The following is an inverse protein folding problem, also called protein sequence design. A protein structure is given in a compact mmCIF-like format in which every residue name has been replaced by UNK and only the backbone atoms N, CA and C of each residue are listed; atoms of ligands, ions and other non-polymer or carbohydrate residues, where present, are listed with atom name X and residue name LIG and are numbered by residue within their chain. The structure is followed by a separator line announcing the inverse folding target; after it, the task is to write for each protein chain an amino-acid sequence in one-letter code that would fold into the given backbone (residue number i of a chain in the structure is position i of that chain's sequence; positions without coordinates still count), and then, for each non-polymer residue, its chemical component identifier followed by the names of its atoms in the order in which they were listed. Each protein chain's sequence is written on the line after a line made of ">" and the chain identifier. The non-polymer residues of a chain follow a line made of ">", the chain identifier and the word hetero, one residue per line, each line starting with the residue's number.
data_IF_748986032493
#
_entry.id   IF_748986032493
#
_cell.length_a   1.000
_cell.length_b   1.000
_cell.length_c   1.000
_cell.angle_alpha   90.00
_cell.angle_beta   90.00
_cell.angle_gamma   90.00
#
_symmetry.space_group_name_H-M   'P 1'
#
loop_
_entity.id
_entity.type
_entity.pdbx_description
1 polymer ?
#
# COMPACT_ATOMS: atom_id res chain seq x y z
N UNK A 1 -52.24 17.82 33.80
CA UNK A 1 -51.55 18.17 33.00
C UNK A 1 -49.89 18.52 33.01
N UNK A 2 -49.85 18.26 31.84
CA UNK A 2 -48.18 18.75 31.80
C UNK A 2 -48.02 20.16 31.82
N UNK A 3 -47.51 20.99 32.89
CA UNK A 3 -47.09 22.38 32.83
C UNK A 3 -46.05 22.33 31.32
N UNK A 4 -46.85 23.78 30.90
CA UNK A 4 -46.44 24.52 29.31
C UNK A 4 -44.82 24.60 29.28
N UNK A 5 -44.39 24.89 30.90
CA UNK A 5 -42.65 25.15 30.70
C UNK A 5 -42.26 23.41 31.36
N UNK A 6 -42.51 22.84 31.75
CA UNK A 6 -41.71 21.43 31.53
C UNK A 6 -41.42 20.87 29.94
N UNK A 7 -42.90 21.11 29.40
CA UNK A 7 -42.62 20.53 28.42
C UNK A 7 -41.94 21.71 26.94
N UNK A 8 -41.86 22.77 27.06
CA UNK A 8 -41.10 23.62 26.36
C UNK A 8 -39.69 23.39 27.14
N UNK A 9 -39.17 22.97 27.70
CA UNK A 9 -37.58 23.08 28.70
C UNK A 9 -37.12 21.28 28.16
N UNK A 10 -38.16 20.44 27.86
CA UNK A 10 -37.92 18.88 27.17
C UNK A 10 -37.55 19.20 25.66
N UNK A 11 -38.18 19.96 25.05
CA UNK A 11 -38.24 20.33 23.61
C UNK A 11 -36.86 21.06 23.06
N UNK A 12 -36.86 21.67 24.38
CA UNK A 12 -35.49 22.30 23.99
C UNK A 12 -34.04 21.54 24.01
N UNK A 13 -34.32 20.93 25.56
CA UNK A 13 -33.37 19.89 25.95
C UNK A 13 -33.12 18.88 24.77
N UNK A 14 -34.38 18.28 24.09
CA UNK A 14 -33.82 17.39 23.14
C UNK A 14 -33.78 17.68 22.15
N UNK A 15 -34.02 19.22 21.19
CA UNK A 15 -33.42 19.85 20.13
C UNK A 15 -31.94 19.97 20.42
N UNK A 16 -31.34 20.26 21.54
CA UNK A 16 -29.85 20.96 22.01
C UNK A 16 -28.98 19.36 21.86
N UNK A 17 -29.63 18.19 22.18
CA UNK A 17 -28.49 16.80 22.64
C UNK A 17 -29.12 16.32 20.81
N UNK A 18 -30.22 16.63 20.06
CA UNK A 18 -30.44 15.93 18.86
C UNK A 18 -29.40 16.75 17.93
N UNK A 19 -28.88 17.88 18.07
CA UNK A 19 -27.69 18.76 17.39
C UNK A 19 -26.75 18.71 17.62
N UNK A 20 -26.06 18.39 19.04
CA UNK A 20 -25.02 17.65 19.65
C UNK A 20 -24.55 16.12 18.74
N UNK A 21 -25.13 15.48 18.91
CA UNK A 21 -25.47 14.41 18.57
C UNK A 21 -24.92 14.32 16.91
N UNK A 22 -25.77 14.77 15.92
CA UNK A 22 -25.68 15.47 14.57
C UNK A 22 -24.36 15.53 14.18
N UNK A 23 -24.07 16.70 15.03
CA UNK A 23 -22.66 16.75 14.82
C UNK A 23 -21.42 16.03 14.79
N UNK A 24 -21.65 15.83 16.32
CA UNK A 24 -20.41 15.08 16.92
C UNK A 24 -20.07 13.79 16.19
N UNK A 25 -21.42 12.47 15.71
CA UNK A 25 -21.33 11.55 15.09
C UNK A 25 -20.43 11.40 14.12
N UNK A 26 -20.55 12.54 13.08
CA UNK A 26 -19.33 12.09 11.81
C UNK A 26 -18.39 12.54 12.54
N UNK A 27 -18.12 13.78 13.51
CA UNK A 27 -16.39 13.92 14.02
C UNK A 27 -15.94 12.53 14.49
N UNK A 28 -16.94 11.76 15.01
CA UNK A 28 -16.12 10.76 16.17
C UNK A 28 -16.07 9.42 14.87
N UNK A 29 -16.81 9.54 14.24
CA UNK A 29 -17.01 8.59 12.60
C UNK A 29 -15.53 8.71 12.01
N UNK A 30 -15.32 9.50 11.83
CA UNK A 30 -13.93 10.40 11.22
C UNK A 30 -12.72 9.87 11.91
N UNK A 31 -12.61 10.59 13.33
CA UNK A 31 -11.64 9.98 13.91
C UNK A 31 -11.62 8.66 14.52
N UNK A 32 -12.33 7.68 14.19
CA UNK A 32 -12.56 6.11 14.78
C UNK A 32 -12.03 5.40 13.52
N UNK A 33 -11.53 5.54 12.75
CA UNK A 33 -11.63 4.78 11.18
C UNK A 33 -12.07 3.56 11.58
N UNK A 34 -13.18 2.39 10.95
CA UNK A 34 -13.35 0.77 11.02
C UNK A 34 -11.62 0.34 11.32
N UNK A 35 -11.87 -0.86 11.81
CA UNK A 35 -10.85 -1.60 11.62
C UNK A 35 -10.98 -2.39 10.14
N UNK A 36 -10.15 -1.33 9.66
CA UNK A 36 -10.05 -2.18 7.98
C UNK A 36 -9.14 -3.63 8.49
N UNK A 37 -10.41 -4.51 8.11
CA UNK A 37 -9.78 -6.13 8.20
C UNK A 37 -8.75 -6.02 6.91
N UNK A 38 -7.27 -5.76 7.31
CA UNK A 38 -6.11 -6.32 6.27
C UNK A 38 -5.90 -7.61 5.84
N UNK A 39 -6.79 -8.73 4.85
CA UNK A 39 -6.24 -9.77 4.67
C UNK A 39 -5.00 -9.63 4.43
N UNK A 40 -4.88 -10.39 5.31
CA UNK A 40 -3.22 -10.70 5.33
C UNK A 40 -3.15 -11.80 4.25
N UNK A 41 -2.94 -11.13 2.61
CA UNK A 41 -2.72 -11.86 1.35
C UNK A 41 -1.31 -11.85 1.70
N UNK A 42 -1.01 -13.49 1.80
CA UNK A 42 0.64 -13.75 2.20
C UNK A 42 1.52 -14.24 0.64
N UNK A 43 0.73 -14.64 -0.33
CA UNK A 43 1.09 -14.75 -1.36
C UNK A 43 0.06 -14.40 -2.32
N UNK A 44 0.71 -14.32 -3.60
CA UNK A 44 0.06 -13.58 -4.79
C UNK A 44 0.69 -14.32 -6.11
N UNK A 45 -0.12 -14.39 -7.32
CA UNK A 45 0.63 -14.96 -8.58
C UNK A 45 1.07 -13.27 -9.18
N UNK A 46 2.12 -13.20 -9.28
CA UNK A 46 2.99 -12.00 -10.15
C UNK A 46 2.83 -11.80 -11.34
N UNK A 47 3.01 -13.31 -11.84
CA UNK A 47 3.37 -13.21 -13.60
C UNK A 47 3.35 -14.75 -14.02
N UNK A 48 2.95 -15.18 -15.28
CA UNK A 48 3.30 -16.48 -15.58
C UNK A 48 4.81 -16.25 -16.13
N UNK A 49 5.15 -17.37 -16.21
CA UNK A 49 6.62 -17.99 -16.77
C UNK A 49 6.52 -17.80 -17.80
N UNK A 50 7.63 -17.27 -18.26
CA UNK A 50 7.96 -16.74 -19.79
C UNK A 50 7.17 -15.51 -20.06
N UNK A 51 6.44 -14.77 -19.60
CA UNK A 51 5.24 -13.06 -19.77
C UNK A 51 6.98 -11.94 -19.30
N UNK A 52 7.60 -12.32 -18.47
CA UNK A 52 8.74 -11.31 -18.62
C UNK A 52 10.30 -11.37 -19.49
N UNK A 53 10.47 -10.65 -20.16
CA UNK A 53 11.73 -11.18 -21.14
C UNK A 53 12.64 -10.44 -19.83
N UNK A 54 14.17 -10.87 -20.07
CA UNK A 54 15.40 -10.67 -19.41
C UNK A 54 15.60 -9.29 -19.57
N UNK A 55 16.10 -8.82 -18.45
CA UNK A 55 15.98 -7.13 -18.47
C UNK A 55 14.44 -5.96 -18.12
N UNK A 56 12.97 -7.00 -17.88
CA UNK A 56 11.65 -5.91 -18.00
C UNK A 56 11.76 -6.38 -16.31
N UNK A 57 10.35 -5.96 -16.07
CA UNK A 57 9.77 -5.67 -14.86
C UNK A 57 8.17 -5.57 -15.47
N UNK A 58 7.71 -5.88 -14.20
CA UNK A 58 5.98 -5.89 -14.22
C UNK A 58 5.50 -5.31 -12.87
N UNK A 59 4.26 -4.26 -12.55
CA UNK A 59 4.01 -4.04 -11.40
C UNK A 59 2.76 -4.41 -11.47
N UNK A 60 2.98 -5.34 -10.32
CA UNK A 60 1.43 -6.03 -9.92
C UNK A 60 0.85 -6.05 -8.45
N UNK A 61 -0.09 -6.37 -8.20
CA UNK A 61 -1.16 -5.96 -7.21
C UNK A 61 -0.76 -7.05 -5.70
N UNK A 62 -0.13 -6.57 -4.63
CA UNK A 62 -0.20 -7.03 -3.36
C UNK A 62 -0.59 -6.62 -2.59
N UNK A 63 -2.13 -7.69 -2.01
CA UNK A 63 -2.83 -6.78 -1.09
C UNK A 63 -3.46 -5.72 -1.90
N UNK A 64 -3.15 -3.92 -0.96
CA UNK A 64 -3.70 -2.76 -1.11
C UNK A 64 -2.68 -2.06 -1.64
N UNK A 65 -0.90 -2.72 -1.93
CA UNK A 65 -0.32 -2.09 -2.13
C UNK A 65 0.56 -2.61 -3.71
N UNK A 66 1.16 -1.58 -4.29
CA UNK A 66 1.78 -1.85 -5.75
C UNK A 66 2.97 -2.84 -5.02
N UNK A 67 3.20 -4.11 -5.99
CA UNK A 67 4.82 -4.92 -6.17
C UNK A 67 4.92 -4.87 -7.45
N UNK A 68 6.52 -4.63 -7.56
CA UNK A 68 7.84 -4.99 -8.41
C UNK A 68 8.50 -6.32 -8.94
N UNK A 69 7.80 -6.70 -10.03
CA UNK A 69 8.62 -8.07 -9.85
C UNK A 69 9.70 -7.66 -11.34
N UNK A 70 10.69 -8.15 -11.03
CA UNK A 70 11.55 -7.76 -12.12
C UNK A 70 12.46 -8.90 -12.39
N UNK A 71 12.88 -9.63 -13.55
CA UNK A 71 13.52 -10.39 -14.54
C UNK A 71 14.87 -9.94 -14.89
N UNK A 72 15.79 -10.29 -13.71
CA UNK A 72 17.23 -9.93 -14.20
C UNK A 72 18.03 -10.18 -15.74
N UNK A 73 18.80 -9.50 -16.04
CA UNK A 73 19.59 -9.74 -16.87
C UNK A 73 20.15 -11.33 -17.22
N UNK A 74 20.63 -11.56 -15.43
CA UNK A 74 21.15 -12.91 -15.13
C UNK A 74 20.24 -13.80 -15.43
N UNK A 75 18.88 -13.77 -15.15
CA UNK A 75 17.53 -14.70 -15.41
C UNK A 75 17.19 -14.86 -14.10
N UNK A 76 17.25 -14.00 -13.46
CA UNK A 76 16.90 -13.79 -11.96
C UNK A 76 15.49 -13.53 -11.70
N UNK A 77 14.37 -13.89 -10.91
CA UNK A 77 13.08 -13.22 -10.31
C UNK A 77 13.09 -12.85 -9.18
N UNK A 78 12.91 -11.39 -9.43
CA UNK A 78 13.44 -10.88 -7.78
C UNK A 78 12.36 -9.54 -7.70
N UNK A 79 11.51 -9.65 -6.46
CA UNK A 79 10.53 -8.96 -6.20
C UNK A 79 10.57 -8.28 -5.01
N UNK A 80 10.28 -6.56 -4.88
CA UNK A 80 9.86 -5.74 -3.87
C UNK A 80 8.75 -5.00 -4.02
N UNK A 81 8.38 -4.57 -2.63
CA UNK A 81 7.34 -3.88 -2.64
C UNK A 81 7.58 -2.55 -3.31
N UNK A 82 6.26 -1.96 -4.61
CA UNK A 82 6.87 -0.89 -5.35
C UNK A 82 6.50 0.58 -4.95
N UNK A 83 6.17 0.68 -3.62
CA UNK A 83 6.53 1.71 -2.59
C UNK A 83 7.57 2.05 -2.35
N UNK A 84 8.00 4.04 -3.13
CA UNK A 84 8.83 4.38 -2.52
C UNK A 84 8.99 4.46 -1.03
N UNK A 85 10.30 4.58 -0.38
CA UNK A 85 9.96 4.50 1.07
C UNK A 85 10.09 6.39 1.50
N UNK A 86 10.46 7.09 0.92
CA UNK A 86 10.14 8.68 0.70
C UNK A 86 8.61 9.40 0.86
N UNK A 87 8.07 8.90 -0.05
CA UNK A 87 7.04 9.67 -0.11
C UNK A 87 6.06 8.67 -1.08
N UNK A 88 6.14 7.47 -0.55
CA UNK A 88 4.81 6.20 -1.91
C UNK A 88 4.87 6.30 -3.18
N UNK A 89 5.54 6.93 -3.81
CA UNK A 89 5.29 7.03 -4.89
C UNK A 89 5.77 5.83 -6.04
N UNK A 90 4.99 5.46 -6.78
CA UNK A 90 5.65 4.12 -7.42
C UNK A 90 7.02 3.96 -8.09
N UNK A 91 8.26 2.61 -7.20
CA UNK A 91 9.28 3.02 -8.48
C UNK A 91 8.97 1.88 -9.65
N UNK A 92 9.94 2.31 -10.44
CA UNK A 92 10.34 1.85 -12.01
C UNK A 92 11.49 0.64 -11.92
N UNK A 93 11.71 -0.13 -12.69
CA UNK A 93 13.33 -0.49 -12.94
C UNK A 93 13.69 -0.10 -14.60
N UNK A 94 14.92 0.36 -14.12
CA UNK A 94 15.78 1.10 -15.48
C UNK A 94 16.94 -0.16 -15.69
N UNK A 95 16.44 -0.56 -16.99
CA UNK A 95 17.21 -1.50 -17.49
C UNK A 95 18.73 -1.15 -17.36
N UNK A 96 18.75 -0.21 -18.34
CA UNK A 96 20.30 0.19 -18.30
C UNK A 96 20.99 0.75 -17.48
N UNK A 97 20.61 1.34 -16.34
CA UNK A 97 21.81 1.06 -15.00
C UNK A 97 21.47 -0.24 -14.37
N UNK A 98 20.46 -1.00 -14.63
CA UNK A 98 20.11 -2.29 -13.62
C UNK A 98 19.69 -1.61 -12.30
N UNK A 99 19.30 -0.36 -11.96
CA UNK A 99 18.71 -0.07 -10.94
C UNK A 99 16.98 0.08 -11.02
N UNK A 100 16.21 -0.02 -9.30
CA UNK A 100 15.30 0.89 -9.40
C UNK A 100 14.85 1.99 -9.33
N UNK A 101 14.09 2.98 -9.99
CA UNK A 101 14.32 4.40 -9.84
C UNK A 101 12.85 4.47 -9.34
N UNK A 102 13.12 5.92 -8.52
CA UNK A 102 11.64 6.43 -7.92
C UNK A 102 11.46 7.70 -8.49
N UNK A 103 10.88 8.01 -9.68
CA UNK A 103 10.83 9.14 -10.57
C UNK A 103 9.92 10.30 -10.13
N UNK A 104 9.75 10.20 -8.76
CA UNK A 104 9.24 11.52 -7.95
C UNK A 104 10.64 12.40 -7.19
N UNK A 105 11.23 11.62 -7.13
CA UNK A 105 12.33 12.71 -6.60
C UNK A 105 14.23 11.90 -6.68
N UNK A 106 13.98 11.36 -7.89
CA UNK A 106 14.97 10.39 -8.07
C UNK A 106 15.77 9.60 -7.24
N UNK A 107 15.31 9.34 -6.87
CA UNK A 107 15.36 7.60 -5.69
C UNK A 107 16.18 6.84 -5.55
N UNK A 108 16.90 6.22 -6.35
CA UNK A 108 17.61 5.14 -6.79
C UNK A 108 18.10 3.74 -5.62
N UNK A 109 17.51 2.49 -6.24
CA UNK A 109 18.17 1.22 -5.11
C UNK A 109 18.69 0.26 -5.92
N UNK A 110 19.23 -0.38 -5.65
CA UNK A 110 19.90 -1.28 -6.36
C UNK A 110 19.37 -2.93 -6.47
N UNK A 111 19.41 -4.12 -7.02
CA UNK A 111 18.72 -4.66 -7.18
C UNK A 111 18.62 -5.73 -5.59
N UNK A 112 19.48 -5.31 -4.68
CA UNK A 112 18.96 -6.25 -3.35
C UNK A 112 18.07 -4.88 -2.42
N UNK A 113 17.20 -3.85 -3.12
CA UNK A 113 16.15 -3.29 -2.53
C UNK A 113 17.28 -1.92 -1.79
N UNK A 114 18.44 -1.86 -1.66
CA UNK A 114 19.34 -0.87 -1.03
C UNK A 114 19.35 0.30 -1.51
N UNK A 115 18.98 1.47 -0.88
CA UNK A 115 19.09 2.83 -1.35
C UNK A 115 20.85 2.99 -1.54
N UNK A 116 20.61 3.21 -2.98
CA UNK A 116 22.05 3.86 -3.83
C UNK A 116 22.27 5.56 -3.61
N UNK A 117 20.95 6.31 -3.67
CA UNK A 117 20.71 7.90 -4.16
C UNK A 117 19.73 8.21 -3.94
N UNK A 118 19.91 9.61 -3.32
CA UNK A 118 17.80 10.42 -3.24
C UNK A 118 17.80 10.33 -1.48
N UNK A 119 16.86 10.91 -1.94
CA UNK A 119 15.90 10.72 -0.12
C UNK A 119 15.34 9.66 -0.13
N UNK A 120 15.54 8.56 -0.16
CA UNK A 120 14.49 7.00 0.44
C UNK A 120 15.68 7.18 1.82
N UNK A 121 14.68 6.88 2.58
CA UNK A 121 15.29 7.16 4.26
C UNK A 121 15.91 5.37 4.80
N UNK A 122 15.43 4.46 3.90
CA UNK A 122 15.56 3.21 3.87
C UNK A 122 15.39 2.43 2.97
N UNK A 123 16.00 1.33 2.91
CA UNK A 123 15.47 0.07 1.81
C UNK A 123 14.27 -0.64 1.32
N UNK A 124 14.10 -0.96 0.17
CA UNK A 124 12.51 -1.19 -0.36
C UNK A 124 12.07 -2.81 0.13
N UNK A 125 10.88 -3.09 0.88
CA UNK A 125 10.85 -4.23 1.64
C UNK A 125 10.87 -5.37 0.32
N UNK A 126 11.55 -6.42 0.62
CA UNK A 126 12.03 -7.46 -0.43
C UNK A 126 10.86 -8.75 -0.10
N UNK A 127 10.34 -8.92 -0.88
CA UNK A 127 9.43 -10.09 -1.16
C UNK A 127 10.17 -11.52 -1.87
N UNK A 128 9.84 -12.78 -1.07
CA UNK A 128 10.52 -13.68 -1.77
C UNK A 128 9.66 -14.38 -2.58
N UNK A 129 10.74 -14.50 -3.90
CA UNK A 129 10.08 -15.35 -5.21
C UNK A 129 10.52 -16.61 -5.63
N UNK A 130 8.93 -17.55 -5.78
CA UNK A 130 9.07 -18.80 -6.25
C UNK A 130 8.39 -18.99 -7.76
N UNK A 131 9.07 -19.60 -8.53
CA UNK A 131 8.58 -20.31 -9.82
C UNK A 131 7.87 -21.39 -9.25
N UNK A 132 6.50 -21.97 -9.33
CA UNK A 132 5.78 -22.81 -9.48
C UNK A 132 4.87 -22.93 -10.48
N UNK A 133 5.27 -24.52 -11.38
CA UNK A 133 4.60 -24.99 -12.63
C UNK A 133 5.25 -23.73 -13.38
N UNK A 134 3.96 -23.17 -13.83
CA UNK A 134 3.98 -21.83 -14.85
C UNK A 134 4.06 -20.67 -14.02
N UNK A 135 3.79 -20.52 -12.69
CA UNK A 135 3.61 -19.46 -12.38
C UNK A 135 4.95 -18.51 -11.20
N UNK A 136 4.72 -18.02 -11.04
CA UNK A 136 6.01 -17.01 -10.34
C UNK A 136 4.90 -16.06 -9.27
N UNK A 137 5.24 -17.04 -8.04
CA UNK A 137 4.37 -16.91 -6.61
C UNK A 137 5.00 -15.70 -5.98
N UNK A 138 4.89 -14.83 -5.29
CA UNK A 138 5.37 -13.60 -4.50
C UNK A 138 4.90 -14.03 -3.43
N UNK A 139 5.83 -13.77 -2.69
CA UNK A 139 5.72 -14.33 -1.00
C UNK A 139 6.32 -13.31 0.02
N UNK A 140 5.52 -12.52 1.13
CA UNK A 140 6.06 -11.31 2.13
C UNK A 140 6.93 -12.38 3.08
N UNK A 141 8.07 -12.16 3.03
CA UNK A 141 9.33 -11.69 3.86
C UNK A 141 8.27 -11.84 5.46
N UNK A 142 8.43 -13.31 6.36
CA UNK A 142 7.55 -13.07 7.82
C UNK A 142 8.92 -12.69 8.41
#
# INVERSE_FOLDING_TARGET
>A
MVERRKFINFIFGGGIVGTLLTFLYPVIRYLIPPEQSQVKISQVPAAKLGELAPGSYKIFKFGDSPGILIHTKEGKFIAFSAVCTHLTCTVLYEEESETILCPCHNGRFDLAGHVISGPPPSPLESYHVEVLKDEIIVTRKV
#
